data_IF_476115211422
#
_entry.id   IF_476115211422
#
_cell.length_a   1.000
_cell.length_b   1.000
_cell.length_c   1.000
_cell.angle_alpha   90.00
_cell.angle_beta   90.00
_cell.angle_gamma   90.00
#
_symmetry.space_group_name_H-M   'P 1'
#
loop_
_entity.id
_entity.type
_entity.pdbx_description
1 polymer ?
#
# COMPACT_ATOMS: atom_id res chain seq x y z
N UNK A 1 -47.87 27.26 -31.05
CA UNK A 1 -47.07 26.24 -32.02
C UNK A 1 -45.33 27.22 -31.86
N UNK A 2 -45.31 28.14 -30.86
CA UNK A 2 -44.20 28.37 -31.22
C UNK A 2 -43.12 27.45 -29.27
N UNK A 3 -43.46 27.12 -28.75
CA UNK A 3 -43.00 26.09 -28.15
C UNK A 3 -42.57 24.73 -28.49
N UNK A 4 -42.83 24.55 -29.23
CA UNK A 4 -42.39 22.86 -29.59
C UNK A 4 -40.75 23.09 -30.99
N UNK A 5 -41.68 24.32 -31.55
CA UNK A 5 -39.85 24.61 -32.39
C UNK A 5 -38.85 25.17 -31.90
N UNK A 6 -39.14 25.57 -30.53
CA UNK A 6 -37.79 25.97 -29.13
C UNK A 6 -37.46 24.82 -28.60
N UNK A 7 -38.29 24.21 -28.36
CA UNK A 7 -37.59 22.53 -27.55
C UNK A 7 -36.72 21.78 -28.41
N UNK A 8 -37.29 21.57 -29.60
CA UNK A 8 -36.51 21.07 -31.04
C UNK A 8 -35.01 21.68 -31.12
N UNK A 9 -35.14 22.54 -31.79
CA UNK A 9 -33.98 23.47 -31.74
C UNK A 9 -32.80 23.70 -30.35
N UNK A 10 -33.55 23.56 -29.49
CA UNK A 10 -32.65 23.27 -27.88
C UNK A 10 -32.28 21.69 -28.07
N UNK A 11 -32.84 20.77 -28.24
CA UNK A 11 -32.59 19.44 -28.34
C UNK A 11 -31.15 19.14 -29.27
N UNK A 12 -31.27 19.69 -30.95
CA UNK A 12 -30.39 19.46 -31.79
C UNK A 12 -29.36 20.48 -31.63
N UNK A 13 -28.91 21.68 -31.06
CA UNK A 13 -28.04 22.47 -30.70
C UNK A 13 -27.59 21.92 -29.74
N UNK A 14 -27.85 21.74 -28.48
CA UNK A 14 -26.94 21.41 -27.27
C UNK A 14 -26.13 20.73 -27.13
N UNK A 15 -26.14 18.83 -28.07
CA UNK A 15 -25.22 18.48 -27.93
C UNK A 15 -23.87 19.18 -28.98
N UNK A 16 -24.26 19.79 -30.06
CA UNK A 16 -23.32 20.86 -30.21
C UNK A 16 -22.77 21.73 -29.85
N UNK A 17 -23.22 22.28 -29.06
CA UNK A 17 -22.93 23.24 -28.22
C UNK A 17 -21.91 22.86 -26.71
N UNK A 18 -22.37 21.03 -26.31
CA UNK A 18 -21.81 20.34 -25.63
C UNK A 18 -20.16 19.94 -25.58
N UNK A 19 -20.48 20.61 -26.86
CA UNK A 19 -19.03 19.53 -27.68
C UNK A 19 -17.81 20.46 -28.01
N UNK A 20 -18.50 21.75 -28.68
CA UNK A 20 -17.76 22.98 -29.02
C UNK A 20 -17.61 24.04 -27.85
N UNK A 21 -18.44 24.26 -26.39
CA UNK A 21 -18.14 25.03 -25.23
C UNK A 21 -18.27 24.18 -23.91
N UNK A 22 -18.29 22.61 -24.13
CA UNK A 22 -18.34 21.95 -22.74
C UNK A 22 -16.87 22.24 -22.30
N UNK A 23 -16.52 22.27 -20.80
CA UNK A 23 -14.95 21.88 -20.36
C UNK A 23 -14.65 20.71 -21.46
N UNK A 24 -13.24 20.69 -21.55
CA UNK A 24 -12.37 19.65 -22.19
C UNK A 24 -12.79 18.47 -20.99
N UNK A 25 -13.44 17.72 -20.81
CA UNK A 25 -13.21 16.68 -19.95
C UNK A 25 -11.44 16.27 -20.78
N UNK A 26 -10.40 17.02 -19.52
CA UNK A 26 -9.18 16.43 -19.58
C UNK A 26 -9.01 14.78 -19.43
N UNK A 27 -9.10 13.95 -19.85
CA UNK A 27 -9.18 12.45 -19.97
C UNK A 27 -7.85 12.75 -18.99
N UNK A 28 -7.76 11.89 -17.93
CA UNK A 28 -6.73 12.01 -16.78
C UNK A 28 -6.34 10.45 -17.31
N UNK A 29 -4.83 10.70 -17.77
CA UNK A 29 -4.28 9.48 -18.43
C UNK A 29 -4.30 8.36 -16.92
N UNK A 30 -4.31 6.94 -17.11
CA UNK A 30 -4.50 6.59 -15.71
C UNK A 30 -3.12 6.32 -15.14
N UNK A 31 -3.29 6.04 -14.13
CA UNK A 31 -1.85 6.22 -13.69
C UNK A 31 -1.45 4.52 -13.15
N UNK A 32 -0.55 4.60 -13.52
CA UNK A 32 0.60 3.13 -13.71
C UNK A 32 1.16 2.80 -12.54
N UNK A 33 1.54 2.02 -12.24
CA UNK A 33 2.69 1.69 -10.70
C UNK A 33 3.20 0.36 -11.18
N UNK A 34 4.24 1.02 -11.57
CA UNK A 34 5.48 -0.62 -11.68
C UNK A 34 5.12 -1.37 -10.46
N UNK A 35 4.93 -2.64 -10.81
CA UNK A 35 5.28 -3.86 -9.80
C UNK A 35 6.63 -4.72 -9.97
N UNK A 36 7.01 -4.61 -8.63
CA UNK A 36 7.95 -5.33 -8.70
C UNK A 36 8.08 -6.84 -8.21
N UNK A 37 9.33 -7.66 -8.62
CA UNK A 37 9.21 -8.63 -8.57
C UNK A 37 10.53 -9.14 -7.51
N UNK A 38 9.90 -9.96 -6.92
CA UNK A 38 11.11 -10.57 -5.50
C UNK A 38 12.22 -11.25 -6.49
N UNK A 39 13.32 -10.75 -5.81
CA UNK A 39 14.63 -11.35 -6.19
C UNK A 39 14.68 -13.27 -5.95
N UNK A 40 14.68 -13.52 -7.54
CA UNK A 40 14.89 -15.35 -7.41
C UNK A 40 16.25 -15.65 -6.48
N UNK A 41 16.09 -16.10 -5.27
CA UNK A 41 17.34 -16.65 -4.60
C UNK A 41 18.28 -17.48 -5.54
N UNK A 42 19.32 -16.56 -6.42
CA UNK A 42 20.19 -17.48 -6.94
C UNK A 42 21.45 -17.86 -5.62
N UNK A 43 21.91 -19.15 -5.86
CA UNK A 43 22.45 -19.85 -4.89
C UNK A 43 24.24 -19.42 -5.43
N UNK A 44 24.62 -18.78 -4.21
CA UNK A 44 25.40 -17.33 -4.34
C UNK A 44 26.85 -18.74 -4.74
N UNK A 45 26.95 -19.08 -6.04
CA UNK A 45 28.11 -19.90 -6.53
C UNK A 45 29.58 -18.64 -6.60
N UNK A 46 30.17 -19.27 -5.31
CA UNK A 46 31.90 -19.10 -4.83
C UNK A 46 32.24 -19.32 -5.66
N UNK A 47 32.40 -19.19 -7.11
CA UNK A 47 33.42 -18.94 -7.68
C UNK A 47 34.82 -18.69 -7.48
N UNK A 48 36.13 -19.39 -6.63
CA UNK A 48 37.16 -19.14 -6.71
C UNK A 48 37.69 -19.11 -7.97
N UNK A 49 38.04 -17.57 -8.19
CA UNK A 49 39.02 -16.92 -9.33
C UNK A 49 40.72 -16.98 -8.78
N UNK A 50 41.60 -17.33 -10.05
CA UNK A 50 42.43 -18.03 -9.07
C UNK A 50 43.20 -16.37 -9.10
N UNK A 51 44.01 -16.60 -7.86
CA UNK A 51 45.19 -15.30 -7.43
C UNK A 51 46.25 -14.96 -8.00
N UNK A 52 46.31 -13.55 -8.68
CA UNK A 52 47.20 -12.89 -9.43
C UNK A 52 48.54 -13.09 -9.48
N UNK A 53 49.75 -12.33 -8.84
CA UNK A 53 50.90 -11.60 -8.05
C UNK A 53 50.74 -10.81 -7.64
N UNK A 54 51.34 -10.54 -6.59
CA UNK A 54 51.37 -9.21 -5.69
C UNK A 54 52.03 -8.16 -6.78
N UNK A 55 51.15 -6.90 -6.73
CA UNK A 55 50.92 -5.70 -6.46
C UNK A 55 49.89 -5.34 -5.60
N UNK A 56 50.83 -4.91 -4.27
CA UNK A 56 49.01 -4.22 -3.82
C UNK A 56 48.51 -3.23 -4.15
N UNK A 57 46.92 -4.14 -4.70
CA UNK A 57 45.86 -3.19 -5.38
C UNK A 57 45.70 -1.79 -4.64
N UNK A 58 45.40 -0.98 -5.41
CA UNK A 58 44.96 1.23 -4.72
C UNK A 58 43.85 0.71 -3.78
N UNK A 59 43.26 -0.34 -4.30
CA UNK A 59 41.89 -0.53 -3.28
C UNK A 59 42.51 -1.07 -1.70
N UNK A 60 43.57 -1.68 -1.67
CA UNK A 60 43.83 -2.47 -0.32
C UNK A 60 44.64 -1.19 0.70
N UNK A 61 45.36 -0.61 -0.36
CA UNK A 61 46.20 0.80 0.33
C UNK A 61 45.26 1.79 0.87
N UNK A 62 44.17 2.01 0.21
CA UNK A 62 43.11 3.04 0.94
C UNK A 62 42.33 2.44 1.51
N UNK A 63 41.69 0.76 1.32
CA UNK A 63 40.59 0.18 2.79
C UNK A 63 42.03 0.09 3.86
N UNK A 64 42.91 -0.17 4.10
CA UNK A 64 44.23 -0.29 5.21
C UNK A 64 44.08 1.00 6.01
N UNK A 65 44.09 2.57 5.01
CA UNK A 65 44.38 3.67 5.37
C UNK A 65 42.90 4.06 6.05
N UNK A 66 41.60 3.55 5.69
CA UNK A 66 40.34 4.12 6.12
C UNK A 66 40.36 3.40 7.12
N UNK A 67 40.58 1.89 7.63
CA UNK A 67 40.66 0.95 8.80
C UNK A 67 41.28 1.57 9.94
N UNK A 68 42.50 2.34 9.37
CA UNK A 68 43.24 3.29 11.03
C UNK A 68 42.63 4.76 10.81
N UNK A 69 41.53 4.87 9.96
CA UNK A 69 40.78 6.49 10.57
C UNK A 69 40.17 6.34 11.49
N UNK A 70 40.60 7.17 12.10
CA UNK A 70 39.57 7.27 13.96
C UNK A 70 38.46 8.22 13.73
N UNK A 71 37.46 7.30 13.72
CA UNK A 71 36.27 7.92 13.47
C UNK A 71 35.82 8.99 14.88
N UNK A 72 35.40 10.06 14.51
CA UNK A 72 35.18 11.12 15.47
C UNK A 72 33.75 11.76 16.06
N UNK A 73 33.13 12.19 16.87
CA UNK A 73 32.15 12.93 17.33
C UNK A 73 31.38 13.56 15.81
N UNK A 74 32.18 14.53 15.16
CA UNK A 74 32.15 14.83 13.96
C UNK A 74 31.49 14.18 13.05
N UNK A 75 31.95 13.09 12.51
CA UNK A 75 31.86 11.85 11.41
C UNK A 75 30.40 11.49 11.74
N UNK A 76 30.05 10.91 13.21
CA UNK A 76 29.06 10.94 13.29
C UNK A 76 27.81 11.61 13.39
N UNK A 77 28.10 13.10 13.58
CA UNK A 77 26.53 13.72 13.37
C UNK A 77 26.83 14.57 12.19
N UNK A 78 28.03 14.20 10.90
CA UNK A 78 27.53 13.95 9.45
C UNK A 78 26.34 13.02 9.28
N UNK A 79 27.48 11.94 10.11
CA UNK A 79 26.03 10.83 9.40
C UNK A 79 24.75 11.39 9.56
N UNK A 80 24.18 11.42 10.98
CA UNK A 80 23.27 11.52 11.75
C UNK A 80 22.65 12.95 10.56
N UNK A 81 23.34 14.31 10.34
CA UNK A 81 23.31 15.32 9.53
C UNK A 81 22.93 14.84 8.02
N UNK A 82 23.25 13.53 7.11
CA UNK A 82 22.57 13.58 6.13
C UNK A 82 21.09 12.81 6.28
N UNK A 83 20.78 12.01 7.51
CA UNK A 83 19.50 11.81 7.72
C UNK A 83 18.82 12.84 7.81
N UNK A 84 18.93 13.71 8.51
CA UNK A 84 18.03 15.21 8.70
C UNK A 84 17.92 15.91 7.43
N UNK A 85 18.63 15.63 6.54
CA UNK A 85 18.41 16.25 5.23
C UNK A 85 17.74 15.63 4.05
N UNK A 86 17.81 13.91 4.40
CA UNK A 86 16.59 12.77 3.76
C UNK A 86 15.90 13.58 4.25
N UNK A 87 15.29 13.66 5.72
CA UNK A 87 13.93 14.33 5.89
C UNK A 87 13.67 15.82 5.27
N UNK A 88 14.32 16.30 5.86
CA UNK A 88 14.06 17.86 4.89
C UNK A 88 13.54 17.55 3.68
N UNK A 89 14.23 16.81 2.64
CA UNK A 89 14.03 16.63 1.37
C UNK A 89 12.55 16.58 0.60
N UNK A 90 12.29 15.40 1.82
CA UNK A 90 10.85 14.56 1.92
C UNK A 90 10.03 14.82 2.84
N UNK A 91 10.22 16.21 3.30
CA UNK A 91 9.11 17.28 3.85
C UNK A 91 7.69 17.27 2.80
N UNK A 92 8.01 17.84 1.71
CA UNK A 92 6.97 18.12 0.79
C UNK A 92 6.20 17.15 0.47
N UNK A 93 6.37 15.86 0.72
CA UNK A 93 6.20 14.73 0.50
C UNK A 93 4.73 13.58 1.45
N UNK A 94 5.25 14.71 2.38
CA UNK A 94 4.17 14.51 3.65
C UNK A 94 3.03 15.75 3.65
N UNK A 95 1.97 15.42 3.98
CA UNK A 95 0.62 16.71 4.28
C UNK A 95 0.12 15.76 5.70
N UNK A 96 -0.56 16.86 6.63
CA UNK A 96 -0.95 16.75 7.73
C UNK A 96 -2.58 16.80 7.34
N UNK A 97 -3.50 15.32 7.68
CA UNK A 97 -5.03 15.27 7.27
C UNK A 97 -5.84 15.75 8.56
N UNK A 98 -6.63 16.59 8.55
CA UNK A 98 -7.50 16.81 9.15
C UNK A 98 -8.93 16.44 8.98
N UNK A 99 -9.16 15.12 9.82
CA UNK A 99 -10.81 14.45 10.26
C UNK A 99 -11.83 15.58 10.83
N UNK A 100 -13.02 15.73 10.23
CA UNK A 100 -13.54 17.04 10.91
C UNK A 100 -14.87 16.24 11.38
N UNK A 101 -15.42 16.09 12.32
CA UNK A 101 -16.36 15.81 12.53
C UNK A 101 -17.45 16.55 13.44
N UNK A 102 -18.86 16.59 12.84
CA UNK A 102 -19.51 17.56 13.10
C UNK A 102 -21.07 16.36 14.09
N UNK A 103 -20.82 16.79 15.38
CA UNK A 103 -21.85 16.14 16.11
C UNK A 103 -22.89 17.18 16.84
N UNK A 104 -23.71 16.68 17.33
CA UNK A 104 -25.04 17.33 18.63
C UNK A 104 -24.57 16.68 19.70
N UNK A 105 -24.22 17.59 20.84
CA UNK A 105 -24.46 17.11 21.94
C UNK A 105 -25.93 17.08 22.66
N UNK A 106 -25.89 16.01 23.53
CA UNK A 106 -27.41 15.97 24.17
C UNK A 106 -28.37 17.15 24.27
N UNK A 107 -27.57 18.25 24.05
CA UNK A 107 -28.92 19.77 24.12
C UNK A 107 -28.46 20.21 22.82
N UNK A 108 -28.36 19.67 22.03
CA UNK A 108 -28.64 19.85 20.68
C UNK A 108 -27.57 21.43 20.17
N UNK A 109 -26.45 21.00 21.08
CA UNK A 109 -25.67 22.05 20.66
C UNK A 109 -24.30 21.51 19.49
N UNK A 110 -24.10 22.16 18.32
CA UNK A 110 -22.79 21.44 17.46
C UNK A 110 -21.70 21.53 18.10
N UNK A 111 -21.00 20.17 18.70
CA UNK A 111 -20.04 20.03 18.62
C UNK A 111 -19.13 19.49 17.45
N UNK A 112 -17.57 19.79 17.41
CA UNK A 112 -17.21 20.08 16.09
C UNK A 112 -15.84 18.92 16.80
N UNK A 113 -15.48 17.92 16.24
CA UNK A 113 -14.07 17.40 16.59
C UNK A 113 -13.23 17.08 15.33
N UNK A 114 -11.67 17.39 15.60
CA UNK A 114 -10.72 17.86 14.75
C UNK A 114 -10.25 16.68 14.82
N UNK A 115 -9.49 15.31 14.16
CA UNK A 115 -8.67 13.92 14.36
C UNK A 115 -7.31 14.78 12.89
N UNK A 116 -6.65 14.79 13.72
CA UNK A 116 -5.11 14.96 12.86
C UNK A 116 -3.96 13.61 12.45
N UNK A 117 -4.26 13.32 11.52
CA UNK A 117 -3.44 12.31 10.61
C UNK A 117 -2.44 12.45 10.01
N UNK A 118 -1.23 11.98 9.68
CA UNK A 118 -0.07 12.22 8.76
C UNK A 118 -0.75 11.27 7.40
N UNK A 119 -0.23 11.75 6.15
CA UNK A 119 -0.81 11.09 5.00
C UNK A 119 0.56 11.46 4.42
N UNK A 120 1.04 10.32 2.63
CA UNK A 120 1.77 11.20 1.26
C UNK A 120 1.68 10.83 0.54
N UNK A 121 1.99 12.23 -0.33
CA UNK A 121 1.80 11.69 -1.25
C UNK A 121 2.27 11.22 -2.26
N UNK A 122 1.11 10.70 -2.95
CA UNK A 122 1.60 9.04 -4.04
C UNK A 122 1.67 9.46 -5.28
N UNK A 123 0.83 10.50 -5.48
CA UNK A 123 1.04 11.78 -7.09
C UNK A 123 0.56 12.22 -6.85
N UNK A 124 0.98 13.24 -7.77
CA UNK A 124 1.34 14.72 -7.77
C UNK A 124 0.99 15.60 -9.06
N UNK A 125 -0.29 15.97 -9.60
CA UNK A 125 -0.49 16.18 -11.08
C UNK A 125 -1.22 17.66 -11.16
N UNK A 126 -1.34 18.88 -11.83
CA UNK A 126 -1.80 19.50 -11.85
C UNK A 126 -3.57 19.65 -11.62
N UNK A 127 -3.88 18.18 -11.75
CA UNK A 127 -5.30 18.29 -11.64
C UNK A 127 -5.77 17.38 -10.04
N UNK A 128 -5.16 16.78 -10.02
CA UNK A 128 -5.30 15.88 -8.56
C UNK A 128 -3.84 15.93 -8.30
N UNK A 129 -4.13 15.31 -6.54
CA UNK A 129 -2.82 15.39 -6.19
C UNK A 129 -3.56 14.10 -4.94
N UNK A 130 -2.63 13.04 -5.08
CA UNK A 130 -3.67 12.04 -3.88
C UNK A 130 -2.64 11.42 -2.74
N UNK A 131 -3.17 11.56 -1.75
CA UNK A 131 -2.39 11.55 -0.48
C UNK A 131 -3.19 10.11 -0.11
N UNK A 132 -1.96 8.94 0.43
CA UNK A 132 -1.95 8.05 1.54
C UNK A 132 -2.33 7.88 2.65
N UNK A 133 -3.08 7.82 3.09
CA UNK A 133 -3.50 8.24 4.46
C UNK A 133 -4.12 7.06 5.54
N UNK A 134 -3.80 6.52 6.37
CA UNK A 134 -4.76 5.79 7.59
C UNK A 134 -6.24 5.72 7.44
N UNK A 135 -6.91 4.57 7.08
CA UNK A 135 -8.10 4.49 6.69
C UNK A 135 -9.04 5.32 7.67
N UNK A 136 -8.29 5.34 8.90
CA UNK A 136 -9.10 6.19 10.10
C UNK A 136 -9.08 7.43 10.45
N UNK A 137 -8.69 8.13 9.11
CA UNK A 137 -8.03 9.19 9.00
C UNK A 137 -9.79 10.00 8.06
N UNK A 138 -10.54 8.62 7.84
CA UNK A 138 -11.43 9.15 7.02
C UNK A 138 -12.88 8.23 6.98
N UNK A 139 -12.64 7.60 7.94
CA UNK A 139 -14.19 6.33 8.35
C UNK A 139 -14.82 7.37 9.20
N UNK A 140 -14.95 7.94 9.70
CA UNK A 140 -15.86 9.09 10.40
C UNK A 140 -15.92 10.65 10.33
N UNK A 141 -15.28 11.19 9.34
CA UNK A 141 -14.92 12.35 8.61
C UNK A 141 -16.48 12.80 8.08
N UNK A 142 -17.01 13.61 8.56
CA UNK A 142 -18.34 14.39 7.76
C UNK A 142 -17.34 15.17 6.50
N UNK A 143 -15.97 15.74 6.66
CA UNK A 143 -15.19 16.81 5.99
C UNK A 143 -14.14 17.00 6.23
N UNK A 144 -13.20 16.69 5.14
CA UNK A 144 -11.68 16.58 5.27
C UNK A 144 -10.81 17.55 4.84
N UNK A 145 -9.83 18.49 5.40
CA UNK A 145 -8.91 19.22 4.98
C UNK A 145 -7.62 18.17 5.14
N UNK A 146 -6.30 18.72 3.75
CA UNK A 146 -5.33 18.72 3.76
C UNK A 146 -4.04 19.80 3.87
N UNK A 147 -3.51 19.65 4.84
CA UNK A 147 -2.62 20.66 4.86
C UNK A 147 -1.12 20.28 4.42
N UNK A 148 -0.65 20.50 3.48
CA UNK A 148 0.87 20.65 2.63
C UNK A 148 1.37 21.18 3.41
N UNK A 149 2.97 21.16 3.35
CA UNK A 149 4.37 22.16 3.10
C UNK A 149 4.22 23.48 3.19
N UNK A 150 4.20 24.33 4.07
CA UNK A 150 4.56 25.99 3.42
C UNK A 150 2.83 26.28 3.77
N UNK A 151 1.81 25.57 4.55
CA UNK A 151 0.53 25.88 5.27
C UNK A 151 -0.55 26.48 4.17
N UNK A 152 -0.54 25.44 2.92
CA UNK A 152 -1.76 25.73 2.14
C UNK A 152 -2.95 24.22 2.42
N UNK A 153 -3.72 24.85 2.79
CA UNK A 153 -4.72 23.99 3.24
C UNK A 153 -6.11 23.72 2.28
N UNK A 154 -6.36 22.35 1.70
CA UNK A 154 -7.43 22.58 0.65
C UNK A 154 -8.03 21.13 0.89
N UNK A 155 -9.25 21.58 0.21
CA UNK A 155 -10.30 20.24 1.24
C UNK A 155 -10.07 18.87 0.31
N UNK A 156 -10.21 17.94 1.31
CA UNK A 156 -10.15 16.52 0.98
C UNK A 156 -11.03 15.81 0.02
N UNK A 157 -11.14 14.60 -0.87
CA UNK A 157 -12.66 13.90 -0.54
C UNK A 157 -11.64 12.19 -0.83
N UNK A 158 -12.82 11.98 0.02
CA UNK A 158 -12.15 9.80 -0.53
C UNK A 158 -11.94 9.86 -1.81
N UNK A 159 -11.61 8.91 -2.18
CA UNK A 159 -11.24 8.39 -4.04
C UNK A 159 -11.59 7.10 -3.48
N UNK A 160 -10.74 6.29 -2.66
CA UNK A 160 -10.73 4.91 -2.43
C UNK A 160 -10.46 4.40 -1.28
N UNK A 161 -10.66 3.10 -0.66
CA UNK A 161 -10.89 2.93 0.56
C UNK A 161 -10.26 1.63 0.98
N UNK A 162 -9.27 0.72 1.27
CA UNK A 162 -9.03 -0.65 1.63
C UNK A 162 -9.20 -0.87 2.98
N UNK A 163 -9.99 -1.00 3.82
CA UNK A 163 -10.16 -1.73 5.26
C UNK A 163 -10.13 -2.77 5.57
N UNK A 164 -9.05 -3.55 4.47
CA UNK A 164 -8.49 -4.63 4.59
C UNK A 164 -6.59 -4.17 4.76
N UNK A 165 -5.87 -3.51 4.48
CA UNK A 165 -5.14 -2.46 4.63
C UNK A 165 -4.88 -1.67 5.57
N UNK A 166 -6.10 -1.33 6.12
CA UNK A 166 -6.13 -0.19 6.84
C UNK A 166 -5.93 1.09 6.36
N UNK A 167 -5.97 1.61 4.99
CA UNK A 167 -5.48 2.70 4.08
C UNK A 167 -6.64 3.03 3.20
N UNK A 168 -6.42 4.68 2.84
CA UNK A 168 -7.33 5.36 2.41
C UNK A 168 -6.51 6.11 1.36
N UNK A 169 -7.19 6.46 -0.13
CA UNK A 169 -6.51 7.58 -0.60
C UNK A 169 -7.63 8.87 -0.73
N UNK A 170 -7.07 9.77 -0.20
CA UNK A 170 -7.49 10.86 -0.30
C UNK A 170 -7.57 11.76 -1.82
N UNK A 171 -7.92 12.37 -2.45
CA UNK A 171 -8.05 13.55 -3.76
C UNK A 171 -8.02 14.45 -3.30
N UNK A 172 -7.35 15.63 -3.57
CA UNK A 172 -7.51 16.80 -3.39
C UNK A 172 -6.85 17.73 -4.72
N UNK A 173 -7.87 18.54 -5.08
CA UNK A 173 -7.92 19.36 -6.39
C UNK A 173 -6.77 20.19 -6.27
N UNK A 174 -6.13 20.37 -7.56
CA UNK A 174 -4.76 20.75 -7.46
C UNK A 174 -5.01 22.50 -8.20
N UNK A 175 -6.07 22.22 -9.20
CA UNK A 175 -5.89 23.04 -9.76
C UNK A 175 -6.03 24.65 -9.75
N UNK A 176 -6.50 25.01 -8.40
CA UNK A 176 -6.68 26.59 -7.87
C UNK A 176 -4.71 27.16 -7.42
N UNK A 177 -3.92 25.74 -7.00
CA UNK A 177 -2.65 25.87 -6.59
C UNK A 177 -1.99 26.67 -7.70
N UNK A 178 -1.26 27.92 -6.64
CA UNK A 178 0.06 28.72 -7.35
C UNK A 178 1.20 27.84 -7.84
N UNK A 179 1.59 28.41 -8.77
CA UNK A 179 2.95 27.64 -8.68
C UNK A 179 4.01 27.23 -7.71
N UNK A 180 4.13 28.52 -7.15
CA UNK A 180 4.90 27.88 -5.47
C UNK A 180 4.35 27.29 -4.95
N UNK A 181 2.97 27.26 -4.69
CA UNK A 181 2.47 26.20 -3.43
C UNK A 181 2.99 24.59 -4.48
N UNK A 182 2.33 24.51 -5.55
CA UNK A 182 2.68 23.43 -6.29
C UNK A 182 3.86 22.86 -6.01
N UNK A 183 5.14 23.53 -6.44
CA UNK A 183 6.83 23.21 -6.46
C UNK A 183 6.88 22.39 -4.88
N UNK A 184 5.78 22.84 -3.88
CA UNK A 184 6.16 22.33 -2.76
C UNK A 184 5.88 20.89 -2.16
N UNK A 185 4.89 20.80 -2.89
CA UNK A 185 3.97 19.47 -3.14
C UNK A 185 4.87 18.54 -3.98
N UNK A 186 5.55 17.49 -3.44
CA UNK A 186 6.67 16.39 -3.64
C UNK A 186 5.99 14.90 -3.92
N UNK A 187 6.31 14.25 -4.98
CA UNK A 187 5.37 12.71 -4.43
C UNK A 187 7.03 12.10 -4.08
N UNK A 188 6.13 11.54 -3.19
CA UNK A 188 7.16 10.63 -2.46
C UNK A 188 7.26 8.96 -3.25
N UNK A 189 8.43 8.51 -4.07
CA UNK A 189 8.72 7.77 -4.36
C UNK A 189 8.25 5.85 -4.20
N UNK A 190 7.49 5.49 -4.76
CA UNK A 190 7.31 3.87 -4.25
C UNK A 190 8.53 3.16 -4.50
N UNK A 191 9.55 2.58 -3.52
CA UNK A 191 10.45 1.44 -3.32
C UNK A 191 10.30 0.56 -3.93
N UNK A 192 11.21 -0.33 -3.73
CA UNK A 192 11.38 -1.71 -3.93
C UNK A 192 11.51 -2.45 -2.32
N UNK A 193 10.41 -2.61 -2.09
CA UNK A 193 10.46 -3.76 -0.65
C UNK A 193 10.97 -4.91 -0.56
N UNK A 194 11.01 -5.10 -1.69
CA UNK A 194 11.45 -6.64 -1.58
C UNK A 194 13.16 -6.88 -1.16
N UNK A 195 14.07 -6.10 -1.80
CA UNK A 195 15.32 -5.59 -1.51
C UNK A 195 15.62 -5.51 0.29
N UNK A 196 14.22 -4.91 1.16
CA UNK A 196 14.98 -4.54 2.36
C UNK A 196 15.19 -5.81 3.33
N UNK A 197 16.36 -5.65 3.82
CA UNK A 197 17.14 -6.64 4.60
C UNK A 197 17.09 -6.17 6.46
N UNK A 198 17.34 -7.06 6.76
CA UNK A 198 17.71 -6.85 8.41
C UNK A 198 18.78 -5.98 8.27
N UNK A 199 19.46 -5.27 9.50
CA UNK A 199 20.10 -4.33 9.11
C UNK A 199 19.97 -3.02 8.74
N UNK A 200 19.27 -2.71 7.66
CA UNK A 200 18.97 -1.97 6.73
C UNK A 200 18.51 -0.80 7.45
N UNK A 201 19.17 0.62 7.38
CA UNK A 201 18.47 2.03 8.00
C UNK A 201 16.99 2.38 7.68
N UNK A 202 16.82 2.59 7.66
CA UNK A 202 14.91 3.64 7.69
C UNK A 202 15.16 4.49 8.62
N UNK A 203 14.05 5.27 7.69
CA UNK A 203 13.47 6.76 8.53
C UNK A 203 12.37 6.38 8.72
N UNK A 204 11.32 6.96 10.20
CA UNK A 204 9.86 7.31 9.75
C UNK A 204 9.64 8.45 9.97
N UNK A 205 8.47 8.78 9.00
CA UNK A 205 7.90 10.15 8.59
C UNK A 205 6.09 9.65 8.76
N UNK A 206 5.82 11.25 9.07
CA UNK A 206 4.68 11.40 9.21
C UNK A 206 4.04 11.63 10.58
N UNK A 207 3.61 10.83 11.34
CA UNK A 207 3.54 10.70 12.64
C UNK A 207 4.16 9.67 13.51
N UNK A 208 5.48 9.57 13.79
CA UNK A 208 6.17 8.15 14.65
C UNK A 208 5.74 8.74 15.66
N UNK A 209 5.93 9.87 16.10
CA UNK A 209 5.67 10.27 17.97
C UNK A 209 4.62 10.40 18.10
N UNK A 210 3.01 9.67 17.24
CA UNK A 210 1.69 10.38 17.24
C UNK A 210 1.70 11.89 17.38
N UNK A 211 2.71 12.13 16.62
CA UNK A 211 2.56 13.89 15.90
C UNK A 211 2.95 14.28 14.58
N UNK A 212 1.79 14.96 13.80
CA UNK A 212 1.98 14.99 12.50
C UNK A 212 3.40 15.72 11.87
N UNK A 213 3.53 15.97 11.31
CA UNK A 213 5.14 15.95 10.88
C UNK A 213 6.51 15.73 11.88
N UNK A 214 6.17 14.43 12.68
CA UNK A 214 7.56 14.34 13.47
C UNK A 214 8.07 13.32 12.72
N UNK A 215 9.72 13.14 13.08
CA UNK A 215 10.56 12.12 12.10
C UNK A 215 11.23 11.08 13.08
N UNK A 216 11.57 9.74 12.85
CA UNK A 216 12.28 9.15 13.89
C UNK A 216 13.40 8.29 12.63
N UNK A 217 14.33 7.39 13.52
CA UNK A 217 14.95 7.07 12.55
C UNK A 217 15.14 5.78 13.96
N UNK A 218 15.35 4.39 12.82
CA UNK A 218 15.86 3.01 13.37
C UNK A 218 16.62 2.22 12.17
N UNK A 219 16.56 0.61 12.70
CA UNK A 219 17.00 -0.20 11.28
C UNK A 219 15.98 -1.15 11.68
N UNK A 220 15.75 -2.21 10.17
CA UNK A 220 15.12 -3.09 10.31
C UNK A 220 15.78 -3.96 11.20
N UNK A 221 14.76 -5.13 11.98
CA UNK A 221 15.23 -5.77 12.85
C UNK A 221 14.92 -6.97 12.19
N UNK A 222 14.20 -7.10 11.82
CA UNK A 222 13.56 -8.73 11.08
C UNK A 222 12.50 -8.60 10.09
N UNK A 223 12.74 -9.11 9.07
CA UNK A 223 11.87 -9.24 8.02
C UNK A 223 11.09 -10.99 7.85
N UNK A 224 10.05 -10.65 7.86
CA UNK A 224 8.61 -11.70 7.85
C UNK A 224 8.63 -11.56 5.79
N UNK A 225 9.27 -12.95 5.68
CA UNK A 225 9.36 -12.49 3.73
C UNK A 225 7.30 -12.91 3.06
N UNK A 226 6.91 -14.00 3.56
CA UNK A 226 5.72 -13.90 3.62
C UNK A 226 4.64 -14.48 4.45
N UNK A 227 4.02 -13.68 5.35
CA UNK A 227 3.01 -14.04 5.95
C UNK A 227 1.56 -14.06 5.48
N UNK A 228 0.25 -14.64 6.17
CA UNK A 228 -0.86 -15.02 5.73
C UNK A 228 -1.62 -13.32 5.67
N UNK A 229 -2.18 -12.89 4.41
CA UNK A 229 -3.01 -11.75 4.10
C UNK A 229 -4.61 -12.26 3.50
N UNK A 230 -5.24 -11.37 3.59
CA UNK A 230 -6.68 -11.66 3.61
C UNK A 230 -6.32 -11.53 1.32
N UNK A 231 -6.98 -12.72 1.12
CA UNK A 231 -6.79 -12.70 -0.52
C UNK A 231 -5.09 -13.04 -1.24
N UNK A 232 -4.40 -13.30 -0.43
CA UNK A 232 -2.99 -13.22 -0.87
C UNK A 232 -1.66 -13.74 0.30
N UNK A 233 -0.88 -13.02 0.19
CA UNK A 233 0.42 -12.99 1.17
C UNK A 233 1.29 -11.63 1.11
N UNK A 234 1.39 -11.31 2.40
CA UNK A 234 2.05 -10.07 2.39
C UNK A 234 3.76 -10.08 3.05
N UNK A 235 4.56 -9.21 2.82
CA UNK A 235 5.58 -9.38 3.50
C UNK A 235 5.48 -8.63 4.81
N UNK A 236 6.22 -8.13 6.08
CA UNK A 236 5.73 -7.02 7.04
C UNK A 236 7.64 -7.52 7.56
N UNK A 237 7.73 -6.09 7.27
CA UNK A 237 9.02 -5.73 8.50
C UNK A 237 9.03 -4.99 9.87
N UNK A 238 9.97 -5.74 10.81
CA UNK A 238 9.93 -5.25 11.96
C UNK A 238 10.68 -4.36 12.47
N UNK A 239 10.68 -3.45 12.91
CA UNK A 239 11.63 -2.05 12.91
C UNK A 239 11.67 -1.57 14.70
N UNK A 240 12.80 -1.19 14.85
CA UNK A 240 13.08 -0.27 16.46
C UNK A 240 12.58 1.25 16.11
N UNK A 241 12.08 1.50 15.40
CA UNK A 241 11.87 3.10 15.22
C UNK A 241 10.45 3.17 15.59
N UNK A 242 10.35 4.07 16.99
CA UNK A 242 8.85 4.13 17.33
C UNK A 242 7.91 4.66 15.99
N UNK A 243 6.27 3.91 15.98
CA UNK A 243 5.54 4.82 15.23
C UNK A 243 4.13 4.50 15.79
N UNK A 244 3.32 4.74 15.00
CA UNK A 244 2.00 5.13 15.44
C UNK A 244 0.83 4.95 13.86
N UNK A 245 0.68 3.68 13.58
CA UNK A 245 -0.08 3.04 12.73
C UNK A 245 -1.45 4.52 12.60
N UNK A 246 -1.93 4.41 13.01
CA UNK A 246 -3.25 5.14 13.11
C UNK A 246 -3.19 6.43 12.73
N UNK A 247 -1.71 7.11 13.50
CA UNK A 247 -1.70 8.49 13.34
C UNK A 247 -1.11 8.85 11.84
N UNK A 248 -0.85 7.52 11.57
CA UNK A 248 0.20 7.15 9.97
C UNK A 248 1.59 7.57 9.90
N UNK A 249 2.01 6.41 10.15
CA UNK A 249 3.96 6.77 10.45
C UNK A 249 4.35 5.83 8.65
N UNK A 250 4.68 6.37 7.43
CA UNK A 250 5.46 5.74 6.79
C UNK A 250 6.80 5.75 7.12
N UNK A 251 7.35 4.47 6.34
CA UNK A 251 8.88 4.20 6.41
C UNK A 251 9.66 4.90 5.00
N UNK A 252 10.31 4.89 4.51
CA UNK A 252 11.43 4.90 3.68
C UNK A 252 12.90 4.92 3.85
N UNK A 253 13.37 4.56 2.62
CA UNK A 253 14.71 3.75 3.08
C UNK A 253 15.46 5.05 2.57
N UNK A 254 16.62 4.77 2.76
CA UNK A 254 18.37 5.61 2.48
C UNK A 254 18.08 6.48 0.95
N UNK A 255 17.18 5.92 0.25
CA UNK A 255 17.26 6.76 -0.95
C UNK A 255 16.01 7.63 -1.23
N UNK A 256 14.98 7.86 0.09
CA UNK A 256 14.08 8.65 0.06
C UNK A 256 12.64 7.91 -0.49
N UNK A 257 12.82 6.75 -0.88
CA UNK A 257 11.83 5.78 -1.63
C UNK A 257 11.08 5.25 -0.33
N UNK A 258 9.36 5.33 -0.15
CA UNK A 258 8.41 4.61 0.67
C UNK A 258 8.55 3.33 0.64
N UNK A 259 8.97 2.65 1.13
CA UNK A 259 9.41 1.05 1.56
C UNK A 259 8.07 0.14 2.43
N UNK A 260 6.90 0.90 2.94
CA UNK A 260 6.04 0.34 4.09
C UNK A 260 5.31 1.35 4.69
N UNK A 261 4.16 1.11 5.51
CA UNK A 261 3.87 1.83 6.52
C UNK A 261 3.49 1.21 7.87
N UNK A 262 3.30 1.94 8.83
CA UNK A 262 3.28 1.19 10.15
C UNK A 262 1.60 0.62 10.55
N UNK A 263 1.60 -0.61 10.88
CA UNK A 263 0.34 -1.34 10.92
C UNK A 263 0.46 -1.65 12.17
N UNK A 264 -0.45 -1.89 12.81
CA UNK A 264 -1.44 -2.67 14.18
C UNK A 264 -0.39 -4.04 13.86
N UNK A 265 -0.23 -5.02 14.97
CA UNK A 265 -0.02 -6.30 14.76
C UNK A 265 -0.45 -7.17 14.14
N UNK A 266 0.40 -7.61 13.42
CA UNK A 266 -0.23 -8.24 12.55
C UNK A 266 0.08 -9.86 12.69
N UNK A 267 -0.81 -10.62 13.37
CA UNK A 267 -0.93 -12.13 13.20
C UNK A 267 0.40 -12.77 14.57
N UNK A 268 0.74 -11.78 15.61
CA UNK A 268 2.38 -12.09 16.44
C UNK A 268 1.34 -11.75 17.83
N UNK A 269 0.63 -12.99 18.28
CA UNK A 269 0.14 -12.81 19.76
C UNK A 269 1.59 -12.03 20.30
N UNK A 270 1.49 -10.79 21.05
CA UNK A 270 1.99 -10.44 22.28
C UNK A 270 3.97 -10.32 22.22
N UNK A 271 4.59 -9.56 22.00
CA UNK A 271 6.00 -9.54 22.32
C UNK A 271 6.87 -8.51 22.06
N UNK A 272 6.79 -7.74 20.60
CA UNK A 272 7.69 -7.03 20.35
C UNK A 272 7.45 -5.56 20.68
N UNK A 273 8.27 -4.67 21.38
CA UNK A 273 8.50 -3.26 21.50
C UNK A 273 8.65 -2.87 19.73
N UNK A 274 9.00 -3.77 18.98
CA UNK A 274 9.12 -3.15 17.36
C UNK A 274 7.76 -2.97 17.10
N UNK A 275 8.03 -2.04 15.93
CA UNK A 275 6.66 -1.67 15.31
C UNK A 275 6.70 -2.56 13.95
N UNK A 276 5.47 -3.18 13.57
CA UNK A 276 5.39 -3.96 12.54
C UNK A 276 5.05 -2.80 11.69
N UNK A 277 5.39 -3.67 10.11
CA UNK A 277 5.45 -2.34 9.08
C UNK A 277 5.07 -3.47 7.54
N UNK A 278 4.28 -2.78 7.02
CA UNK A 278 3.62 -3.81 5.92
C UNK A 278 4.30 -3.04 4.48
N UNK A 279 4.61 -4.34 3.74
CA UNK A 279 5.30 -3.89 2.21
C UNK A 279 4.81 -3.25 1.74
N UNK A 280 5.12 -2.13 0.43
CA UNK A 280 4.68 -1.26 -0.14
C UNK A 280 4.67 -2.47 -1.61
N UNK A 281 5.62 -2.99 -1.97
CA UNK A 281 5.57 -3.92 -2.81
C UNK A 281 4.77 -4.87 -3.25
N UNK A 282 4.07 -5.32 -2.02
CA UNK A 282 2.63 -6.11 -2.34
C UNK A 282 1.25 -5.62 -2.23
N UNK A 283 1.55 -4.40 -2.08
CA UNK A 283 0.57 -3.69 -2.31
C UNK A 283 0.37 -2.46 -3.43
N UNK A 284 1.25 -2.46 -4.24
CA UNK A 284 1.22 -1.74 -5.53
C UNK A 284 0.33 -1.98 -6.46
N UNK A 285 -0.70 -3.13 -6.43
CA UNK A 285 -1.47 -3.32 -7.60
C UNK A 285 -2.62 -3.29 -7.00
N UNK A 286 -2.93 -3.11 -5.72
CA UNK A 286 -3.98 -2.10 -4.99
C UNK A 286 -3.85 -0.56 -4.80
N UNK A 287 -3.17 0.20 -4.96
CA UNK A 287 -2.46 1.30 -4.84
C UNK A 287 -3.49 1.76 -5.97
N UNK A 288 -2.84 0.87 -7.33
CA UNK A 288 -2.69 1.34 -8.29
C UNK A 288 -4.25 1.41 -8.93
N UNK A 289 -5.00 0.49 -8.70
CA UNK A 289 -6.51 0.48 -8.84
C UNK A 289 -7.03 1.30 -7.92
N UNK A 290 -7.09 1.82 -7.00
CA UNK A 290 -7.46 2.80 -6.18
C UNK A 290 -6.93 4.29 -6.36
N UNK A 291 -5.85 4.32 -6.60
CA UNK A 291 -5.31 5.52 -7.93
C UNK A 291 -6.08 5.90 -8.90
N UNK A 292 -6.58 5.03 -9.43
CA UNK A 292 -7.63 5.74 -10.29
C UNK A 292 -9.08 5.54 -10.36
N UNK A 293 -9.65 5.46 -8.95
CA UNK A 293 -10.74 4.77 -8.46
C UNK A 293 -11.39 3.78 -8.85
N UNK A 294 -11.18 2.63 -9.13
CA UNK A 294 -11.38 1.46 -8.92
C UNK A 294 -11.29 0.58 -7.60
N UNK A 295 -12.16 -0.05 -7.45
CA UNK A 295 -12.31 -0.43 -5.84
C UNK A 295 -11.69 -1.76 -5.97
N UNK A 296 -10.90 -2.47 -4.94
CA UNK A 296 -10.15 -3.21 -5.03
C UNK A 296 -10.78 -4.23 -4.70
N UNK A 297 -10.51 -5.69 -5.30
CA UNK A 297 -11.25 -6.49 -5.50
C UNK A 297 -11.21 -7.49 -3.92
N UNK A 298 -12.18 -7.64 -3.56
CA UNK A 298 -12.07 -9.11 -2.28
C UNK A 298 -12.87 -10.39 -2.51
N UNK A 299 -11.92 -11.54 -2.30
CA UNK A 299 -12.85 -12.44 -1.64
C UNK A 299 -12.84 -12.85 -0.37
N UNK A 300 -12.33 -12.68 0.26
CA UNK A 300 -12.00 -12.87 1.86
C UNK A 300 -12.16 -14.17 2.24
N UNK A 301 -10.40 -14.87 1.85
CA UNK A 301 -9.89 -15.91 2.51
C UNK A 301 -8.85 -15.89 2.49
N UNK A 302 -8.31 -16.36 4.04
CA UNK A 302 -6.68 -16.83 4.14
C UNK A 302 -6.65 -17.73 4.23
N UNK A 303 -5.35 -17.93 3.62
CA UNK A 303 -4.83 -19.17 2.79
C UNK A 303 -3.20 -18.99 2.81
N UNK A 304 -3.16 -20.60 2.28
CA UNK A 304 -1.65 -21.10 3.06
C UNK A 304 -0.86 -22.02 1.64
N UNK A 305 0.10 -21.78 1.38
CA UNK A 305 0.32 -22.88 0.38
C UNK A 305 0.70 -24.29 0.25
N UNK A 306 0.15 -25.34 -0.39
CA UNK A 306 0.24 -26.78 -0.03
C UNK A 306 2.12 -27.19 -0.11
N UNK A 307 2.61 -27.31 1.00
CA UNK A 307 3.87 -27.42 1.54
C UNK A 307 4.07 -28.75 1.13
N UNK A 308 5.81 -29.49 0.71
CA UNK A 308 5.97 -30.31 0.67
C UNK A 308 5.59 -31.57 1.40
N UNK A 309 5.46 -31.50 2.49
CA UNK A 309 4.63 -31.94 3.61
C UNK A 309 3.20 -32.51 3.49
N UNK A 310 2.46 -31.97 3.21
CA UNK A 310 1.32 -31.90 3.34
C UNK A 310 0.87 -32.06 1.93
N UNK A 311 1.35 -32.14 0.78
CA UNK A 311 1.57 -33.16 -0.32
C UNK A 311 1.68 -34.38 -0.59
N UNK A 312 2.79 -34.84 0.19
CA UNK A 312 3.37 -36.07 0.91
C UNK A 312 1.99 -36.85 1.29
N UNK A 313 1.31 -35.90 2.16
CA UNK A 313 -0.07 -36.68 3.13
C UNK A 313 -1.04 -36.59 1.96
N UNK A 314 -0.89 -36.57 0.40
CA UNK A 314 -2.20 -36.89 -0.67
C UNK A 314 -2.59 -35.39 -0.79
N UNK A 315 -2.31 -34.52 -0.54
CA UNK A 315 -2.89 -33.11 -0.69
C UNK A 315 -2.72 -32.69 -1.60
N UNK A 316 -4.10 -32.26 -2.81
CA UNK A 316 -3.67 -31.63 -3.84
C UNK A 316 -2.85 -30.30 -3.91
N UNK A 317 -2.26 -29.64 -5.28
CA UNK A 317 -2.11 -28.47 -5.40
C UNK A 317 -2.32 -27.66 -5.74
N UNK A 318 -2.84 -26.33 -4.85
CA UNK A 318 -3.46 -25.46 -4.45
C UNK A 318 -2.93 -24.54 -3.22
N UNK A 319 -4.02 -23.90 -3.15
CA UNK A 319 -4.48 -22.60 -1.49
C UNK A 319 -4.94 -23.27 -1.13
N UNK A 320 -4.65 -24.22 0.04
CA UNK A 320 -4.92 -24.81 1.80
C UNK A 320 -5.91 -23.52 2.42
N UNK A 321 -7.31 -23.43 2.51
CA UNK A 321 -8.33 -22.46 2.85
C UNK A 321 -7.88 -22.41 4.20
N UNK A 322 -7.20 -21.51 5.01
CA UNK A 322 -7.30 -21.88 6.69
C UNK A 322 -8.64 -20.72 6.94
N UNK A 323 -9.26 -19.70 6.82
CA UNK A 323 -10.66 -19.12 7.03
C UNK A 323 -11.11 -18.76 5.99
N UNK A 324 -12.43 -18.51 5.63
CA UNK A 324 -13.16 -17.90 5.00
C UNK A 324 -14.09 -16.46 6.10
N UNK A 325 -13.81 -15.42 5.69
CA UNK A 325 -13.29 -14.07 6.59
C UNK A 325 -15.21 -13.95 6.64
N UNK A 326 -15.69 -14.13 7.62
CA UNK A 326 -17.03 -13.62 7.92
C UNK A 326 -17.75 -12.82 7.07
N UNK A 327 -19.42 -12.90 6.83
CA UNK A 327 -19.43 -12.29 5.56
C UNK A 327 -19.08 -11.38 4.40
N UNK A 328 -17.71 -12.11 4.14
CA UNK A 328 -16.84 -12.02 2.75
C UNK A 328 -17.62 -12.50 1.36
N UNK A 329 -17.37 -12.25 0.12
CA UNK A 329 -17.53 -13.29 -0.22
C UNK A 329 -17.69 -14.63 -0.90
N UNK A 330 -16.59 -15.05 -0.44
CA UNK A 330 -16.06 -16.15 -0.26
C UNK A 330 -17.20 -17.51 0.77
N UNK A 331 -17.37 -16.78 2.20
CA UNK A 331 -17.77 -17.44 3.07
C UNK A 331 -19.79 -17.65 3.06
N UNK A 332 -19.73 -16.54 2.11
CA UNK A 332 -20.96 -16.42 1.42
C UNK A 332 -21.81 -17.34 0.54
N UNK A 333 -20.60 -17.28 -0.74
CA UNK A 333 -20.61 -18.59 -1.34
C UNK A 333 -20.37 -20.18 -1.05
N UNK A 334 -19.84 -20.56 0.75
CA UNK A 334 -19.97 -21.57 1.06
C UNK A 334 -18.37 -22.41 0.86
N UNK A 335 -17.55 -21.30 1.11
CA UNK A 335 -15.82 -21.83 1.07
C UNK A 335 -15.82 -21.81 2.86
N UNK A 336 -15.06 -23.10 3.01
CA UNK A 336 -14.98 -23.62 4.18
C UNK A 336 -13.26 -23.80 4.40
N UNK A 337 -13.16 -23.65 5.78
CA UNK A 337 -11.62 -23.87 6.37
C UNK A 337 -11.48 -25.21 5.70
N UNK A 338 -10.24 -26.13 5.10
CA UNK A 338 -9.92 -27.30 4.45
C UNK A 338 -10.36 -27.79 3.34
N UNK A 339 -10.66 -26.44 2.47
CA UNK A 339 -10.68 -26.34 1.13
C UNK A 339 -9.70 -26.16 0.56
N UNK A 340 -9.06 -26.82 -0.50
CA UNK A 340 -8.30 -25.94 -1.15
C UNK A 340 -8.56 -25.51 -2.66
N UNK A 341 -8.02 -24.21 -2.64
CA UNK A 341 -8.85 -23.80 -3.63
C UNK A 341 -7.44 -23.77 -4.80
N UNK A 342 -8.04 -24.26 -6.24
CA UNK A 342 -7.10 -25.01 -7.39
C UNK A 342 -7.33 -24.53 -8.40
N UNK A 343 -8.33 -23.74 -8.85
CA UNK A 343 -8.88 -22.95 -9.99
C UNK A 343 -9.82 -21.00 -9.65
N UNK A 344 -9.43 -20.15 -10.66
CA UNK A 344 -9.74 -19.02 -10.65
C UNK A 344 -10.30 -19.09 -11.80
N UNK A 345 -11.81 -19.23 -12.64
CA UNK A 345 -12.30 -19.31 -13.28
C UNK A 345 -11.48 -20.49 -14.43
N UNK A 346 -10.86 -20.24 -15.02
CA UNK A 346 -10.59 -21.25 -15.98
C UNK A 346 -8.77 -21.28 -15.76
N UNK A 347 -8.33 -20.43 -15.01
CA UNK A 347 -6.74 -20.32 -14.31
C UNK A 347 -6.56 -20.81 -13.15
N UNK A 348 -5.32 -22.18 -13.52
CA UNK A 348 -4.96 -22.86 -12.40
C UNK A 348 -4.26 -21.46 -11.02
N UNK A 349 -4.18 -22.18 -10.27
CA UNK A 349 -3.90 -21.42 -8.75
C UNK A 349 -3.13 -22.26 -8.05
N UNK A 350 -1.86 -22.14 -8.20
CA UNK A 350 -0.81 -22.54 -7.17
C UNK A 350 -0.12 -21.87 -6.06
N UNK A 351 0.02 -20.93 -5.74
CA UNK A 351 0.58 -20.16 -5.29
C UNK A 351 -0.43 -18.88 -4.55
N UNK A 352 -0.16 -17.98 -3.85
CA UNK A 352 -1.14 -17.53 -2.64
C UNK A 352 -0.70 -15.76 -4.04
N UNK A 353 0.33 -15.36 -4.38
CA UNK A 353 1.29 -14.32 -5.42
C UNK A 353 0.28 -14.44 -6.64
N UNK A 354 0.37 -15.46 -7.20
CA UNK A 354 -0.73 -16.04 -8.29
C UNK A 354 -2.33 -15.56 -8.39
N UNK A 355 -2.85 -16.12 -6.91
CA UNK A 355 -3.82 -16.04 -7.00
C UNK A 355 -4.09 -14.40 -6.42
N UNK A 356 -3.53 -13.52 -5.97
CA UNK A 356 -3.51 -12.21 -5.58
C UNK A 356 -3.58 -11.34 -6.69
N UNK A 357 -2.58 -11.88 -7.75
CA UNK A 357 -2.52 -10.75 -8.80
C UNK A 357 -4.08 -11.63 -9.96
N UNK A 358 -4.35 -12.40 -10.22
CA UNK A 358 -5.47 -12.94 -10.63
C UNK A 358 -6.90 -11.75 -10.37
N UNK A 359 -7.13 -12.51 -8.67
CA UNK A 359 -7.95 -11.33 -8.25
C UNK A 359 -8.33 -9.53 -8.51
N UNK A 360 -7.08 -9.52 -8.23
CA UNK A 360 -6.41 -8.11 -8.23
C UNK A 360 -6.63 -7.35 -10.04
N UNK A 361 -7.09 -8.54 -11.49
CA UNK A 361 -7.73 -8.30 -12.14
C UNK A 361 -9.31 -8.53 -12.56
N UNK A 362 -9.97 -9.03 -11.27
CA UNK A 362 -11.27 -8.70 -11.52
C UNK A 362 -11.65 -7.87 -11.27
N UNK A 363 -13.12 -7.92 -11.63
CA UNK A 363 -13.90 -6.45 -11.71
C UNK A 363 -15.01 -6.80 -10.43
N UNK A 364 -15.34 -5.62 -9.83
CA UNK A 364 -15.71 -6.14 -8.64
C UNK A 364 -17.43 -6.27 -8.89
N UNK A 365 -18.34 -6.78 -8.19
CA UNK A 365 -19.45 -7.44 -8.90
C UNK A 365 -19.92 -8.34 -9.89
N UNK A 366 -18.36 -9.14 -10.34
CA UNK A 366 -18.31 -9.83 -11.56
C UNK A 366 -18.62 -11.27 -10.72
N UNK A 367 -19.47 -12.60 -11.32
CA UNK A 367 -19.54 -14.10 -10.95
C UNK A 367 -18.22 -14.58 -11.72
N UNK A 368 -17.90 -15.27 -10.88
CA UNK A 368 -16.61 -16.22 -11.03
C UNK A 368 -16.71 -17.28 -10.28
N UNK A 369 -16.55 -18.55 -11.43
CA UNK A 369 -16.40 -19.84 -10.66
C UNK A 369 -15.00 -20.34 -10.12
N UNK A 370 -15.15 -20.56 -9.08
CA UNK A 370 -14.41 -20.88 -8.03
C UNK A 370 -14.17 -22.12 -7.85
N UNK A 371 -12.82 -23.11 -8.57
CA UNK A 371 -13.00 -24.50 -8.35
C UNK A 371 -12.22 -25.11 -7.24
N UNK A 372 -12.48 -25.98 -6.01
CA UNK A 372 -11.88 -26.59 -4.52
C UNK A 372 -11.82 -27.92 -5.01
N UNK A 373 -10.69 -28.42 -3.42
CA UNK A 373 -10.72 -29.74 -3.47
C UNK A 373 -11.17 -29.70 -2.26
N UNK A 374 -11.96 -30.54 -1.62
CA UNK A 374 -12.59 -30.76 -0.72
C UNK A 374 -12.45 -32.29 0.32
N UNK A 375 -11.91 -32.21 1.19
CA UNK A 375 -11.67 -33.53 1.62
C UNK A 375 -13.39 -34.03 2.15
N UNK A 376 -13.01 -35.46 1.59
CA UNK A 376 -14.31 -36.46 2.52
C UNK A 376 -14.08 -37.19 4.00
N UNK A 377 -13.28 -36.41 4.50
CA UNK A 377 -12.54 -37.69 5.43
C UNK A 377 -11.95 -38.88 5.62
N UNK A 378 -11.56 -38.97 4.62
CA UNK A 378 -10.76 -40.46 4.18
C UNK A 378 -9.90 -40.22 3.05
N UNK A 379 -9.07 -39.23 3.51
CA UNK A 379 -8.14 -38.52 2.48
C UNK A 379 -8.43 -38.81 1.09
N UNK A 380 -9.54 -38.84 0.61
CA UNK A 380 -10.04 -38.59 -0.85
C UNK A 380 -10.66 -36.52 -1.06
N UNK A 381 -10.08 -36.44 -2.39
CA UNK A 381 -10.46 -35.26 -2.30
C UNK A 381 -11.71 -34.88 -3.75
N UNK A 382 -12.55 -34.23 -3.60
CA UNK A 382 -13.84 -34.30 -4.43
C UNK A 382 -13.48 -32.63 -4.87
N UNK A 383 -13.76 -32.39 -6.28
CA UNK A 383 -13.85 -31.35 -6.76
C UNK A 383 -15.26 -30.43 -6.87
N UNK A 384 -15.13 -29.64 -6.48
CA UNK A 384 -16.57 -28.77 -5.94
C UNK A 384 -16.46 -27.24 -6.30
N UNK A 385 -17.49 -27.07 -7.72
CA UNK A 385 -17.25 -25.17 -7.93
C UNK A 385 -18.22 -25.08 -7.14
N UNK A 386 -17.68 -23.36 -7.33
CA UNK A 386 -18.93 -22.70 -6.29
C UNK A 386 -18.40 -21.37 -7.09
N UNK A 387 -19.59 -20.63 -7.38
CA UNK A 387 -19.98 -19.62 -7.88
C UNK A 387 -19.63 -18.13 -6.56
N UNK A 388 -18.79 -17.62 -6.84
CA UNK A 388 -18.51 -16.45 -5.97
C UNK A 388 -18.71 -14.84 -7.01
N UNK A 389 -19.95 -14.37 -6.25
CA UNK A 389 -19.45 -12.81 -7.15
C UNK A 389 -18.45 -12.15 -6.21
N UNK A 390 -17.86 -11.38 -7.10
CA UNK A 390 -16.61 -10.53 -6.26
C UNK A 390 -16.95 -9.23 -5.37
N UNK A 391 -16.35 -9.14 -4.21
CA UNK A 391 -16.73 -8.42 -3.57
C UNK A 391 -15.83 -6.92 -3.55
N UNK A 392 -15.53 -5.75 -2.97
CA UNK A 392 -15.16 -5.12 -2.41
C UNK A 392 -14.36 -5.07 -1.19
N UNK A 393 -13.05 -4.65 -1.28
CA UNK A 393 -12.22 -4.16 0.55
C UNK A 393 -12.92 -2.90 1.00
#
# INVERSE_FOLDING_TARGET
MFGTAAAVCFSAVKPIADRAFGPEETEQEPITIAKDEPEAQQPVQTECAPVPEETEPVEDMVRSEMEKYPYSMDDLNRLYGNLNTLVEENEGCVASVHSIQRETDWFDNPIETTGQYSGVVISCTRGEILVLVPDEAVDTADSIEVSFSGGTILPGTVKQKDSVADMALVSVNAAELEDRQYERIKELPLGNSYGVRQGDLVVAIGSPAGVTGSSGYGAISYVVRSTKAVDGSTRIFYTDTAADSQAGTFLINTDGELIGWAVDDYGQEDHSSMTAVMSVSDYKGALELMSNGLPVPYFGILGQEITAAMAQKGMPKGIYISEAVMDSPAYNAGLQPGDILTKLGDMPVTNLKEFQGQVEKLQAGTKIIVNVQRSNGKDEYREIPFEITVGTR
#
